data_IF_708652008139
#
_entry.id   IF_708652008139
#
_cell.length_a   1.000
_cell.length_b   1.000
_cell.length_c   1.000
_cell.angle_alpha   90.00
_cell.angle_beta   90.00
_cell.angle_gamma   90.00
#
_symmetry.space_group_name_H-M   'P 1'
#
loop_
_entity.id
_entity.type
_entity.pdbx_description
1 polymer ?
#
# COMPACT_ATOMS: atom_id res chain seq x y z
N UNK A 1 21.16 43.90 -13.38
CA UNK A 1 19.88 44.13 -11.94
C UNK A 1 18.82 43.01 -12.62
N UNK A 2 18.29 42.58 -11.58
CA UNK A 2 17.37 41.19 -11.59
C UNK A 2 17.40 39.86 -11.25
N UNK A 3 18.53 39.53 -10.27
CA UNK A 3 18.26 38.23 -9.80
C UNK A 3 18.30 38.07 -8.38
N UNK A 4 18.29 38.81 -7.24
CA UNK A 4 17.48 39.21 -6.29
C UNK A 4 15.94 39.00 -6.03
N UNK A 5 15.03 38.76 -6.72
CA UNK A 5 13.16 38.90 -6.93
C UNK A 5 12.58 37.14 -6.76
N UNK A 6 13.78 36.42 -7.08
CA UNK A 6 13.19 34.99 -7.07
C UNK A 6 13.60 34.37 -6.22
N UNK A 7 14.57 34.64 -4.89
CA UNK A 7 14.92 33.99 -3.46
C UNK A 7 13.93 34.21 -2.80
N UNK A 8 12.68 34.73 -2.80
CA UNK A 8 11.91 35.18 -1.46
C UNK A 8 10.66 35.07 -1.89
N UNK A 9 9.49 34.51 -2.50
CA UNK A 9 8.55 33.47 -3.36
C UNK A 9 9.15 31.58 -3.00
N UNK A 10 9.93 31.29 -2.49
CA UNK A 10 10.25 29.73 -2.68
C UNK A 10 9.46 29.47 -1.09
N UNK A 11 10.16 30.41 -0.23
CA UNK A 11 9.40 29.85 1.28
C UNK A 11 7.92 29.77 1.53
N UNK A 12 7.20 30.55 0.95
CA UNK A 12 5.98 30.76 0.97
C UNK A 12 5.60 29.91 0.14
N UNK A 13 5.59 29.40 -1.22
CA UNK A 13 5.02 28.34 -1.54
C UNK A 13 5.21 26.85 -1.17
N UNK A 14 6.36 27.23 -0.51
CA UNK A 14 6.69 25.63 0.05
C UNK A 14 5.51 25.85 1.35
N UNK A 15 5.32 26.71 2.02
CA UNK A 15 4.66 26.51 3.56
C UNK A 15 3.17 26.28 2.67
N UNK A 16 2.86 26.99 1.70
CA UNK A 16 1.17 26.13 1.35
C UNK A 16 1.53 25.14 0.29
N UNK A 17 2.63 24.71 0.22
CA UNK A 17 2.51 23.34 -0.49
C UNK A 17 2.28 22.27 0.97
N UNK A 18 3.02 22.87 1.92
CA UNK A 18 2.66 22.14 3.31
C UNK A 18 1.65 22.05 4.01
N UNK A 19 0.68 23.20 3.52
CA UNK A 19 -0.32 23.71 4.20
C UNK A 19 -1.44 22.80 3.37
N UNK A 20 -1.52 22.80 2.41
CA UNK A 20 -2.31 21.75 1.47
C UNK A 20 -2.11 20.06 1.50
N UNK A 21 -1.06 20.11 2.03
CA UNK A 21 -0.90 18.35 2.22
C UNK A 21 -1.13 17.59 3.83
N UNK A 22 -1.52 19.09 5.36
CA UNK A 22 -2.01 18.72 5.94
C UNK A 22 -3.58 18.76 5.72
N UNK A 23 -4.60 19.52 4.65
CA UNK A 23 -5.80 18.86 5.22
C UNK A 23 -6.55 17.77 4.71
N UNK A 24 -5.92 16.75 5.47
CA UNK A 24 -6.88 15.15 5.02
C UNK A 24 -8.38 15.51 5.97
N UNK A 25 -9.24 15.65 4.98
CA UNK A 25 -11.03 16.26 5.36
C UNK A 25 -11.20 14.64 5.64
N UNK A 26 -10.93 14.43 6.95
CA UNK A 26 -11.81 13.38 7.70
C UNK A 26 -13.15 13.91 7.91
N UNK A 27 -14.23 13.65 7.13
CA UNK A 27 -15.80 13.96 7.25
C UNK A 27 -16.59 13.09 7.79
N UNK A 28 -17.08 12.68 9.39
CA UNK A 28 -17.90 11.92 9.43
C UNK A 28 -18.94 11.91 9.04
N UNK A 29 -19.78 11.55 8.72
CA UNK A 29 -21.50 11.40 8.47
C UNK A 29 -22.26 10.78 9.15
N UNK A 30 -23.07 11.50 10.55
CA UNK A 30 -23.94 10.04 11.13
C UNK A 30 -25.14 10.46 10.07
N UNK A 31 -26.00 9.50 10.17
CA UNK A 31 -27.15 9.15 9.74
C UNK A 31 -28.21 7.75 10.29
N UNK A 32 -29.99 8.57 10.05
CA UNK A 32 -30.47 7.55 10.52
C UNK A 32 -31.94 7.54 9.36
N UNK A 33 -31.97 5.85 9.65
CA UNK A 33 -32.79 6.00 8.36
C UNK A 33 -33.93 4.47 9.04
N UNK A 34 -35.03 5.47 9.97
CA UNK A 34 -35.70 4.20 10.17
C UNK A 34 -35.17 4.03 12.05
N UNK A 35 -35.08 2.88 12.37
CA UNK A 35 -34.17 2.53 13.56
C UNK A 35 -32.48 2.03 12.99
N UNK A 36 -32.53 2.28 11.76
CA UNK A 36 -30.91 2.03 11.29
C UNK A 36 -30.51 2.89 11.76
N UNK A 37 -28.94 3.24 12.38
CA UNK A 37 -28.27 4.08 12.51
C UNK A 37 -26.80 4.00 11.93
N UNK A 38 -26.27 5.20 10.76
CA UNK A 38 -25.37 4.93 9.64
C UNK A 38 -24.37 5.71 9.91
N UNK A 39 -23.03 5.77 10.48
CA UNK A 39 -21.79 5.91 10.44
C UNK A 39 -21.00 6.13 8.87
N UNK A 40 -21.02 7.01 8.21
CA UNK A 40 -19.85 6.88 6.93
C UNK A 40 -18.57 8.13 7.41
N UNK A 41 -17.68 7.50 7.32
CA UNK A 41 -16.32 8.48 7.53
C UNK A 41 -15.66 8.44 5.66
N UNK A 42 -15.10 9.41 5.84
CA UNK A 42 -13.95 9.66 4.27
C UNK A 42 -13.45 10.75 4.75
N UNK A 43 -12.04 9.70 4.26
CA UNK A 43 -10.71 10.41 3.91
C UNK A 43 -10.26 10.59 2.72
N UNK A 44 -9.70 11.29 2.04
CA UNK A 44 -9.47 11.75 0.63
C UNK A 44 -8.04 12.51 0.56
N UNK A 45 -7.05 11.94 0.41
CA UNK A 45 -5.11 12.51 0.30
C UNK A 45 -4.70 12.75 -1.27
N UNK A 46 -3.96 13.38 -1.39
CA UNK A 46 -2.87 13.81 -2.34
C UNK A 46 -2.18 13.79 -1.65
N UNK A 47 -0.85 12.83 -2.12
CA UNK A 47 0.81 13.02 -1.55
C UNK A 47 1.85 12.77 -3.01
N UNK A 48 2.93 12.96 -2.61
CA UNK A 48 3.90 12.57 -3.95
C UNK A 48 5.52 12.52 -2.86
N UNK A 49 6.57 11.78 -3.30
CA UNK A 49 7.25 11.12 -2.61
C UNK A 49 8.43 11.50 -3.66
N UNK A 50 10.05 11.91 -3.30
CA UNK A 50 10.90 11.80 -4.15
C UNK A 50 12.30 11.12 -3.61
N UNK A 51 13.15 10.65 -4.56
CA UNK A 51 14.50 10.15 -4.90
C UNK A 51 15.66 11.22 -4.22
N UNK A 52 15.56 11.56 -2.67
CA UNK A 52 16.64 12.77 -2.11
C UNK A 52 17.98 12.56 -2.65
N UNK A 53 18.59 10.99 -2.72
CA UNK A 53 19.61 10.28 -3.00
C UNK A 53 19.73 9.86 -4.47
N UNK A 54 20.63 9.93 -5.54
CA UNK A 54 20.60 8.77 -6.23
C UNK A 54 21.01 6.93 -6.34
N UNK A 55 20.95 6.33 -7.07
CA UNK A 55 21.80 5.15 -6.32
C UNK A 55 23.16 5.03 -5.92
N UNK A 56 23.04 4.47 -5.14
CA UNK A 56 24.30 3.74 -4.74
C UNK A 56 25.25 2.83 -5.72
N UNK A 57 26.29 2.66 -5.85
CA UNK A 57 27.01 2.14 -6.90
C UNK A 57 26.98 0.94 -6.87
N UNK A 58 26.97 0.98 -5.87
CA UNK A 58 27.69 -0.82 -4.94
C UNK A 58 26.25 -2.13 -4.77
N UNK A 59 24.97 -0.83 -4.83
CA UNK A 59 23.61 -1.86 -5.04
C UNK A 59 22.94 -1.58 -6.64
N UNK A 60 24.13 -1.47 -7.69
CA UNK A 60 23.11 -1.74 -8.69
C UNK A 60 24.36 -1.65 -10.10
N UNK A 61 23.91 -2.78 -11.24
CA UNK A 61 24.72 -3.29 -12.13
C UNK A 61 25.06 -1.62 -12.89
N UNK A 62 26.15 -1.93 -13.79
CA UNK A 62 26.51 -0.93 -14.93
C UNK A 62 25.75 -0.70 -15.80
N UNK A 63 24.76 0.25 -16.23
CA UNK A 63 23.87 0.08 -17.45
C UNK A 63 24.22 1.39 -18.30
N UNK A 64 23.90 0.70 -19.65
CA UNK A 64 24.43 1.42 -20.69
C UNK A 64 23.38 2.29 -21.13
N UNK A 65 21.77 2.26 -20.64
CA UNK A 65 20.84 3.31 -20.72
C UNK A 65 20.47 4.47 -19.96
N UNK A 66 21.14 4.37 -18.52
CA UNK A 66 21.24 5.28 -17.61
C UNK A 66 22.46 6.04 -17.67
N UNK A 67 22.90 4.93 -18.19
CA UNK A 67 24.99 5.69 -17.76
C UNK A 67 24.83 5.27 -16.69
N UNK A 68 24.61 4.57 -15.18
CA UNK A 68 24.88 4.61 -14.60
C UNK A 68 26.13 3.28 -14.06
N UNK A 69 27.13 3.58 -13.14
CA UNK A 69 28.28 2.30 -13.37
C UNK A 69 27.92 2.32 -12.04
N UNK A 70 27.67 1.04 -12.09
CA UNK A 70 27.76 -0.26 -10.97
C UNK A 70 28.47 -0.95 -10.30
N UNK A 71 28.90 -1.53 -8.99
CA UNK A 71 29.99 -2.40 -8.56
C UNK A 71 28.81 -3.97 -8.55
N UNK A 72 27.80 -3.80 -8.79
CA UNK A 72 27.22 -5.34 -8.69
C UNK A 72 26.86 -5.55 -9.93
N UNK A 73 26.78 -7.36 -9.83
CA UNK A 73 26.19 -8.24 -11.02
C UNK A 73 24.95 -8.45 -11.20
N UNK A 74 24.21 -8.13 -10.08
CA UNK A 74 22.79 -8.09 -9.81
C UNK A 74 21.73 -7.64 -10.94
N UNK A 75 21.76 -7.84 -12.07
CA UNK A 75 21.40 -7.03 -13.38
C UNK A 75 19.32 -7.13 -13.28
N UNK A 76 18.84 -8.10 -12.39
CA UNK A 76 17.48 -8.40 -12.75
C UNK A 76 16.88 -7.76 -11.03
N UNK A 77 17.62 -7.30 -10.50
CA UNK A 77 16.85 -7.30 -8.39
C UNK A 77 17.30 -5.45 -9.01
N UNK A 78 17.67 -4.38 -9.74
CA UNK A 78 18.19 -2.91 -9.59
C UNK A 78 17.68 -2.30 -10.44
N UNK A 79 16.53 -2.83 -10.77
CA UNK A 79 15.99 -2.01 -12.26
C UNK A 79 14.75 -0.79 -11.10
N UNK A 80 14.00 -1.21 -10.31
CA UNK A 80 14.14 -0.32 -8.74
C UNK A 80 15.03 1.18 -8.93
N UNK A 81 16.20 0.81 -8.68
CA UNK A 81 16.90 1.96 -8.23
C UNK A 81 17.37 2.68 -10.28
N UNK A 82 17.49 2.06 -11.27
CA UNK A 82 18.11 2.72 -12.32
C UNK A 82 16.53 3.45 -12.82
N UNK A 83 15.70 3.13 -12.42
CA UNK A 83 14.32 4.17 -12.70
C UNK A 83 14.27 5.33 -12.04
N UNK A 84 14.95 5.31 -11.37
CA UNK A 84 14.74 7.00 -10.46
C UNK A 84 15.86 7.36 -10.07
N UNK A 85 16.35 9.02 -10.88
CA UNK A 85 17.03 9.65 -10.22
C UNK A 85 16.96 10.78 -9.23
N UNK A 86 18.14 11.45 -8.56
CA UNK A 86 18.01 12.00 -7.56
C UNK A 86 17.12 13.26 -8.38
N UNK A 87 15.92 13.50 -7.49
CA UNK A 87 15.16 14.65 -7.03
C UNK A 87 14.29 14.91 -8.34
N UNK A 88 14.13 13.26 -8.72
CA UNK A 88 12.90 12.86 -9.82
C UNK A 88 11.59 12.28 -8.49
N UNK A 89 10.49 12.55 -8.25
CA UNK A 89 8.98 11.93 -7.92
C UNK A 89 9.31 10.66 -8.35
N UNK A 90 8.98 9.51 -7.51
CA UNK A 90 8.75 8.11 -7.47
C UNK A 90 7.41 7.77 -7.11
N UNK A 91 6.38 8.90 -6.45
CA UNK A 91 4.78 8.71 -6.68
C UNK A 91 4.24 9.92 -6.18
N UNK A 92 3.01 10.16 -7.01
CA UNK A 92 1.97 11.23 -7.04
C UNK A 92 0.97 10.78 -7.17
N UNK A 93 0.46 10.49 -5.70
CA UNK A 93 -1.26 9.32 -5.37
C UNK A 93 -2.22 10.32 -5.06
N UNK A 94 -3.56 10.28 -5.91
CA UNK A 94 -4.53 10.98 -5.13
C UNK A 94 -5.01 9.09 -5.02
N UNK A 95 -5.72 9.52 -3.54
CA UNK A 95 -6.18 7.99 -2.87
C UNK A 95 -7.64 8.44 -2.15
N UNK A 96 -8.63 7.48 -1.34
CA UNK A 96 -9.78 7.46 -0.84
C UNK A 96 -9.92 6.72 -0.12
N UNK A 97 -10.00 6.86 0.98
CA UNK A 97 -10.81 5.74 2.16
C UNK A 97 -12.14 6.04 2.65
N UNK A 98 -12.63 4.84 3.06
CA UNK A 98 -14.14 4.76 2.95
C UNK A 98 -14.46 4.21 4.07
N UNK A 99 -15.11 4.48 5.30
CA UNK A 99 -15.81 3.77 6.04
C UNK A 99 -17.21 3.68 6.14
N UNK A 100 -18.07 2.55 6.23
CA UNK A 100 -19.49 2.33 6.37
C UNK A 100 -19.78 1.68 7.40
N UNK A 101 -20.81 2.04 8.68
CA UNK A 101 -21.38 1.27 9.58
C UNK A 101 -22.21 1.41 9.87
N UNK A 102 -23.15 0.71 9.53
CA UNK A 102 -24.63 0.39 9.97
C UNK A 102 -25.24 -0.32 11.45
N UNK A 103 -25.68 0.31 11.85
CA UNK A 103 -25.92 -0.79 13.41
C UNK A 103 -27.41 -0.65 13.43
N UNK A 104 -27.96 -1.68 13.59
CA UNK A 104 -30.02 -1.81 14.09
C UNK A 104 -29.73 -3.03 15.63
N UNK A 105 -30.03 -2.41 16.49
CA UNK A 105 -30.35 -2.72 17.83
C UNK A 105 -28.55 -3.56 18.45
N UNK A 106 -28.67 -4.86 18.40
CA UNK A 106 -27.07 -4.69 19.07
C UNK A 106 -26.50 -5.78 18.00
N UNK A 107 -26.88 -5.68 16.21
CA UNK A 107 -26.27 -6.25 15.09
C UNK A 107 -25.92 -5.23 14.76
N UNK A 108 -24.61 -5.02 13.38
CA UNK A 108 -24.48 -4.46 12.70
C UNK A 108 -23.69 -4.69 11.65
N UNK A 109 -23.21 -3.97 10.30
CA UNK A 109 -22.58 -3.99 9.14
C UNK A 109 -21.50 -3.09 9.21
N UNK A 110 -20.28 -3.29 8.93
CA UNK A 110 -19.21 -2.63 8.96
C UNK A 110 -18.61 -3.11 7.46
N UNK A 111 -18.14 -1.94 6.45
CA UNK A 111 -17.66 -2.05 4.89
C UNK A 111 -16.72 -0.69 4.89
N UNK A 112 -15.34 -1.03 4.55
CA UNK A 112 -14.37 -0.67 4.22
C UNK A 112 -13.92 -0.60 2.67
N UNK A 113 -13.61 0.54 2.07
CA UNK A 113 -13.47 0.42 1.20
C UNK A 113 -12.16 1.48 0.61
N UNK A 114 -10.68 1.30 0.16
CA UNK A 114 -10.14 2.23 -1.07
C UNK A 114 -10.09 2.37 -2.35
N UNK A 115 -10.01 2.96 -2.69
CA UNK A 115 -9.28 3.17 -4.51
C UNK A 115 -7.98 4.58 -4.17
N UNK A 116 -6.98 4.38 -5.22
CA UNK A 116 -5.86 5.00 -5.32
C UNK A 116 -5.80 5.09 -7.33
N UNK A 117 -5.06 6.42 -7.60
CA UNK A 117 -4.94 6.47 -9.01
C UNK A 117 -3.22 7.27 -8.37
N UNK A 118 -1.75 6.38 -9.27
CA UNK A 118 -0.71 7.07 -8.93
C UNK A 118 -0.22 7.53 -10.10
N UNK A 119 -0.58 8.67 -10.32
CA UNK A 119 -0.05 9.81 -11.66
C UNK A 119 1.54 9.36 -12.09
N UNK A 120 2.25 9.60 -11.09
CA UNK A 120 3.63 9.35 -11.45
C UNK A 120 4.09 7.28 -12.26
N UNK A 121 3.32 6.93 -11.33
CA UNK A 121 3.80 5.46 -11.54
C UNK A 121 2.74 4.96 -13.00
N UNK A 122 1.67 5.71 -13.38
CA UNK A 122 0.54 5.18 -14.48
C UNK A 122 0.98 6.15 -15.66
N UNK A 123 1.10 7.30 -15.57
CA UNK A 123 1.32 8.02 -16.87
C UNK A 123 2.87 8.35 -17.07
N UNK A 124 4.05 8.21 -16.25
CA UNK A 124 4.93 8.84 -16.65
C UNK A 124 5.92 7.34 -17.17
N UNK A 125 6.61 8.00 -18.46
CA UNK A 125 7.32 7.15 -18.72
C UNK A 125 8.81 6.78 -18.09
N UNK A 126 9.23 5.52 -18.13
CA UNK A 126 10.90 5.72 -17.12
C UNK A 126 11.92 5.27 -18.21
N UNK A 127 13.32 5.99 -18.33
CA UNK A 127 13.56 5.81 -18.94
C UNK A 127 14.48 4.10 -19.31
N UNK A 128 14.44 3.63 -18.10
CA UNK A 128 14.97 1.62 -17.95
C UNK A 128 14.11 1.34 -18.21
N UNK A 129 12.46 1.45 -17.40
CA UNK A 129 11.79 0.07 -17.65
C UNK A 129 10.66 0.39 -16.84
N UNK A 130 9.63 0.80 -17.60
CA UNK A 130 8.16 1.25 -17.83
C UNK A 130 7.47 0.51 -16.71
N UNK A 131 6.90 1.49 -15.67
CA UNK A 131 5.76 0.61 -14.91
C UNK A 131 4.49 0.35 -15.47
N UNK A 132 4.04 -1.57 -14.97
CA UNK A 132 3.05 -1.61 -16.05
C UNK A 132 2.35 -2.67 -14.88
N UNK A 133 1.23 -2.55 -15.33
CA UNK A 133 -0.13 -3.25 -14.43
C UNK A 133 -0.21 -4.61 -14.62
N UNK A 134 -0.38 -4.73 -16.30
CA UNK A 134 -0.60 -6.61 -16.69
C UNK A 134 -0.23 -7.34 -16.00
N UNK A 135 -0.98 -8.57 -15.51
CA UNK A 135 -0.85 -9.78 -14.68
C UNK A 135 -0.20 -9.14 -13.27
N UNK A 136 0.04 -7.85 -12.64
CA UNK A 136 0.16 -7.89 -11.32
C UNK A 136 -0.84 -8.25 -10.45
N UNK A 137 -0.14 -8.03 -8.91
CA UNK A 137 -1.49 -8.15 -8.03
C UNK A 137 -2.15 -6.91 -8.16
N UNK A 138 -3.64 -7.19 -7.76
CA UNK A 138 -4.13 -5.88 -8.03
C UNK A 138 -4.02 -4.31 -6.76
N UNK A 139 -3.04 -5.40 -5.90
CA UNK A 139 -2.84 -3.87 -4.71
C UNK A 139 -1.96 -3.26 -4.68
N UNK A 140 -1.31 -4.00 -5.46
CA UNK A 140 0.20 -3.53 -6.20
C UNK A 140 -0.20 -3.01 -7.34
N UNK A 141 -1.02 -2.44 -8.00
CA UNK A 141 -0.87 -1.70 -9.66
C UNK A 141 -0.87 -0.22 -8.52
N UNK A 142 -0.23 0.77 -10.06
CA UNK A 142 -0.71 1.90 -9.95
C UNK A 142 -1.71 2.60 -9.51
N UNK A 143 -3.07 1.91 -10.19
CA UNK A 143 -4.31 2.30 -9.92
C UNK A 143 -5.28 1.13 -9.37
N UNK A 144 -6.13 1.62 -8.63
CA UNK A 144 -7.03 0.61 -8.20
C UNK A 144 -8.23 0.83 -7.55
N UNK A 145 -9.14 -0.12 -7.37
CA UNK A 145 -10.40 0.08 -6.08
C UNK A 145 -10.09 -1.15 -4.89
N UNK A 146 -10.45 -1.43 -4.21
CA UNK A 146 -10.36 -2.54 -3.06
C UNK A 146 -11.27 -2.60 -1.77
N UNK A 147 -12.68 -3.44 -1.51
CA UNK A 147 -13.21 -3.49 -0.12
C UNK A 147 -11.97 -3.93 0.61
N UNK A 148 -11.65 -3.04 1.37
CA UNK A 148 -10.70 -3.98 2.98
C UNK A 148 -11.67 -4.69 3.48
N UNK A 149 -12.01 -4.10 5.08
CA UNK A 149 -13.30 -4.94 5.49
C UNK A 149 -14.58 -4.95 4.95
N UNK A 150 -15.52 -6.28 5.35
CA UNK A 150 -16.81 -6.44 5.07
C UNK A 150 -16.97 -7.57 5.66
N UNK A 151 -17.33 -7.16 7.08
CA UNK A 151 -18.17 -7.81 8.22
C UNK A 151 -19.71 -7.61 8.44
N UNK A 152 -20.28 -8.76 8.94
CA UNK A 152 -21.10 -8.39 10.11
C UNK A 152 -21.08 -8.63 11.55
N UNK A 153 -21.59 -8.13 12.34
CA UNK A 153 -21.45 -8.42 13.90
C UNK A 153 -22.50 -8.47 15.02
N UNK A 154 -22.81 -8.80 15.75
CA UNK A 154 -23.55 -9.02 17.07
C UNK A 154 -22.88 -8.89 18.79
N UNK A 155 -23.35 -7.97 19.05
CA UNK A 155 -23.17 -7.94 20.39
C UNK A 155 -24.26 -8.62 21.21
N UNK A 156 -23.89 -9.25 22.37
CA UNK A 156 -24.65 -10.66 23.07
C UNK A 156 -23.58 -10.18 25.02
N UNK A 157 -25.42 -10.79 25.24
CA UNK A 157 -24.56 -10.72 27.08
C UNK A 157 -24.80 -12.11 27.06
N UNK A 158 -24.24 -12.99 27.79
CA UNK A 158 -24.44 -14.38 28.73
C UNK A 158 -24.19 -14.16 29.83
N UNK A 159 -25.68 -13.90 30.55
CA UNK A 159 -25.79 -13.54 32.42
C UNK A 159 -25.73 -11.72 32.15
N UNK A 160 -24.86 -11.19 32.75
CA UNK A 160 -24.31 -10.41 32.93
C UNK A 160 -23.16 -10.02 31.95
N UNK A 161 -22.46 -11.00 31.32
CA UNK A 161 -20.30 -10.77 30.77
C UNK A 161 -21.40 -10.81 29.18
N UNK A 162 -20.26 -9.22 28.68
CA UNK A 162 -20.98 -9.17 27.37
C UNK A 162 -19.64 -10.11 26.31
N UNK A 163 -20.21 -10.41 25.21
CA UNK A 163 -20.01 -10.86 24.04
C UNK A 163 -20.22 -10.31 22.37
N UNK A 164 -19.28 -10.59 22.05
CA UNK A 164 -19.27 -9.55 19.99
C UNK A 164 -18.87 -10.98 19.20
N UNK A 165 -19.61 -11.74 18.58
CA UNK A 165 -19.20 -12.04 17.40
C UNK A 165 -19.26 -11.87 16.02
N UNK A 166 -18.56 -11.80 15.19
CA UNK A 166 -18.03 -11.16 14.09
C UNK A 166 -18.04 -12.17 12.57
N UNK A 167 -18.35 -11.98 11.61
CA UNK A 167 -18.38 -12.96 10.48
C UNK A 167 -18.24 -11.91 9.47
N UNK A 168 -16.84 -12.12 8.39
CA UNK A 168 -16.54 -11.55 7.23
C UNK A 168 -15.06 -11.57 7.31
N UNK A 169 -14.96 -10.37 6.31
CA UNK A 169 -13.31 -10.13 5.35
C UNK A 169 -12.77 -9.09 6.82
N UNK A 170 -12.28 -9.40 7.47
CA UNK A 170 -11.87 -8.31 9.00
C UNK A 170 -10.50 -8.46 9.38
N UNK A 171 -9.86 -7.75 10.34
CA UNK A 171 -8.91 -7.35 10.62
C UNK A 171 -8.66 -7.70 11.90
N UNK A 172 -7.98 -8.67 12.38
CA UNK A 172 -7.73 -9.17 14.25
C UNK A 172 -6.35 -8.39 14.10
N UNK A 173 -6.43 -7.62 15.26
CA UNK A 173 -5.22 -6.93 15.50
C UNK A 173 -4.85 -7.44 17.18
N UNK A 174 -3.98 -8.10 17.73
CA UNK A 174 -3.52 -8.62 19.47
C UNK A 174 -2.36 -7.99 19.70
N UNK A 175 -2.13 -6.51 19.33
CA UNK A 175 -1.09 -5.69 19.40
C UNK A 175 -0.37 -5.22 18.17
N UNK A 176 0.71 -4.39 18.38
CA UNK A 176 1.48 -3.43 17.45
C UNK A 176 3.00 -4.78 17.07
N UNK A 177 3.19 -5.29 17.57
CA UNK A 177 4.25 -6.29 16.80
C UNK A 177 5.82 -5.32 16.45
N UNK A 178 5.82 -4.61 17.25
CA UNK A 178 6.83 -3.18 17.65
C UNK A 178 8.32 -4.11 17.34
N UNK A 179 8.96 -4.91 17.92
CA UNK A 179 10.01 -5.31 18.89
C UNK A 179 10.25 -6.40 17.81
N UNK A 180 8.85 -7.88 17.95
CA UNK A 180 8.93 -8.79 17.62
C UNK A 180 8.11 -9.27 16.05
N UNK A 181 8.66 -8.86 14.64
CA UNK A 181 8.27 -9.10 13.87
C UNK A 181 7.22 -10.60 13.82
N UNK A 182 6.15 -10.54 13.24
CA UNK A 182 5.62 -11.07 12.96
C UNK A 182 4.50 -12.53 14.24
N UNK A 183 4.64 -11.39 15.12
CA UNK A 183 4.08 -11.81 16.93
C UNK A 183 2.48 -12.26 16.62
N UNK A 184 2.04 -11.55 17.57
CA UNK A 184 0.63 -11.35 18.01
C UNK A 184 -0.26 -11.09 16.84
N UNK A 185 0.40 -9.95 15.61
CA UNK A 185 -0.34 -9.33 14.53
C UNK A 185 -0.32 -9.93 13.46
N UNK A 186 0.76 -11.21 13.19
CA UNK A 186 0.78 -12.30 12.16
C UNK A 186 -0.60 -13.19 11.14
N UNK A 187 -1.59 -12.91 11.91
CA UNK A 187 -3.21 -13.16 11.46
C UNK A 187 -3.60 -12.77 10.21
N UNK A 188 -3.38 -11.76 10.32
CA UNK A 188 -3.32 -11.00 8.90
C UNK A 188 -2.22 -10.65 7.80
N UNK A 189 -2.40 -10.89 6.63
CA UNK A 189 -1.31 -10.19 5.66
C UNK A 189 -1.07 -9.06 5.57
N UNK A 190 0.05 -8.28 5.13
CA UNK A 190 0.61 -7.30 5.02
C UNK A 190 0.65 -6.56 3.80
N UNK A 191 -0.25 -5.32 2.94
CA UNK A 191 0.17 -4.79 1.81
C UNK A 191 1.25 -3.73 1.92
N UNK A 192 1.68 -4.12 1.97
CA UNK A 192 3.90 -3.51 2.53
C UNK A 192 3.69 -2.37 0.90
N UNK A 193 3.57 -2.13 -0.40
CA UNK A 193 3.27 -1.44 -1.49
C UNK A 193 1.77 0.07 -0.48
N UNK A 194 0.73 -0.73 -0.14
CA UNK A 194 -0.06 0.47 0.57
C UNK A 194 0.87 1.58 2.04
N UNK A 195 1.55 0.01 2.60
CA UNK A 195 2.49 1.55 3.25
C UNK A 195 3.21 2.28 3.24
N UNK A 196 3.94 2.13 2.09
CA UNK A 196 5.35 2.60 0.79
C UNK A 196 4.68 4.00 0.70
N UNK A 197 2.90 4.21 0.53
CA UNK A 197 2.60 5.51 -0.26
C UNK A 197 2.36 6.40 0.03
N UNK A 198 2.32 7.71 -0.25
CA UNK A 198 2.34 8.87 0.40
C UNK A 198 1.27 9.00 1.32
N UNK A 199 1.14 9.63 2.32
CA UNK A 199 0.20 9.77 3.17
C UNK A 199 -1.11 8.70 3.65
N UNK A 200 -0.18 7.03 3.84
CA UNK A 200 -0.48 6.16 4.16
C UNK A 200 -1.06 5.84 5.87
N UNK A 201 -2.22 5.15 5.89
CA UNK A 201 -2.62 5.21 7.23
C UNK A 201 -1.97 3.74 7.30
N UNK A 202 -2.12 3.37 8.96
CA UNK A 202 -1.97 1.37 9.40
C UNK A 202 -3.18 0.50 8.76
N UNK A 203 -4.30 1.22 8.95
CA UNK A 203 -5.75 0.36 8.12
C UNK A 203 -5.57 0.21 6.65
N UNK A 204 -4.45 0.92 6.14
CA UNK A 204 -4.43 0.32 4.76
C UNK A 204 -3.61 -0.83 4.43
N UNK A 205 -2.78 -1.09 5.39
CA UNK A 205 -1.32 -2.26 5.60
C UNK A 205 -1.88 -3.16 6.26
N UNK A 206 -3.09 -3.52 6.57
CA UNK A 206 -2.95 -5.09 7.40
C UNK A 206 -4.17 -5.42 6.37
N UNK A 207 -4.03 -6.54 5.49
CA UNK A 207 -5.25 -6.72 4.73
C UNK A 207 -6.27 -7.60 5.31
N UNK A 208 -7.32 -7.24 5.56
CA UNK A 208 -8.28 -8.20 5.75
C UNK A 208 -8.39 -9.40 4.99
N UNK A 209 -9.14 -10.50 5.90
CA UNK A 209 -9.06 -12.12 5.42
C UNK A 209 -10.68 -12.22 5.85
N UNK A 210 -11.21 -13.39 5.76
CA UNK A 210 -12.41 -13.57 5.95
C UNK A 210 -11.95 -14.52 6.93
N UNK A 211 -13.03 -14.37 8.05
CA UNK A 211 -13.06 -15.24 9.23
C UNK A 211 -14.07 -15.05 10.44
N UNK A 212 -14.27 -16.13 10.94
CA UNK A 212 -14.85 -16.17 12.20
C UNK A 212 -14.44 -15.51 13.19
N UNK A 213 -14.46 -14.64 14.41
CA UNK A 213 -14.34 -13.95 15.46
C UNK A 213 -15.29 -13.96 16.75
N UNK A 214 -14.59 -14.30 17.50
CA UNK A 214 -15.51 -14.16 19.00
C UNK A 214 -14.44 -13.34 20.12
N UNK A 215 -15.12 -12.28 20.74
CA UNK A 215 -15.04 -11.85 22.10
C UNK A 215 -15.73 -12.73 23.17
N UNK A 216 -15.51 -12.83 24.20
CA UNK A 216 -16.31 -12.82 25.68
C UNK A 216 -15.74 -12.44 26.91
N UNK A 217 -16.53 -11.97 27.53
CA UNK A 217 -15.74 -12.06 28.93
C UNK A 217 -16.35 -13.02 29.26
N UNK A 218 -15.40 -13.61 30.28
CA UNK A 218 -15.08 -14.74 31.30
C UNK A 218 -15.90 -14.29 32.90
N UNK A 219 -15.43 -13.66 32.91
CA UNK A 219 -15.49 -12.64 34.18
C UNK A 219 -15.19 -10.96 34.17
N UNK A 220 -15.62 -10.38 35.29
CA UNK A 220 -15.27 -8.67 35.17
C UNK A 220 -13.91 -8.67 34.46
N UNK A 221 -12.93 -8.93 34.67
CA UNK A 221 -11.37 -8.73 34.63
C UNK A 221 -10.88 -9.76 33.70
N UNK A 222 -10.99 -10.80 33.40
CA UNK A 222 -10.89 -11.67 32.42
C UNK A 222 -11.65 -11.81 30.88
N UNK A 223 -11.24 -11.72 29.32
CA UNK A 223 -11.49 -11.70 28.65
C UNK A 223 -10.65 -12.63 26.97
N UNK A 224 -11.98 -13.27 26.51
CA UNK A 224 -11.24 -14.26 25.69
C UNK A 224 -11.39 -13.71 24.25
N UNK A 225 -10.63 -14.00 23.68
CA UNK A 225 -10.79 -14.04 21.90
C UNK A 225 -10.21 -15.19 21.33
N UNK A 226 -10.90 -15.52 20.36
CA UNK A 226 -10.32 -16.45 19.42
C UNK A 226 -11.15 -16.02 18.01
N UNK A 227 -10.59 -16.33 16.67
CA UNK A 227 -11.02 -16.91 15.44
C UNK A 227 -10.60 -17.36 15.08
N UNK A 228 -11.13 -18.07 13.72
CA UNK A 228 -11.31 -19.33 12.91
C UNK A 228 -10.99 -18.45 11.41
N UNK A 229 -9.76 -18.63 10.73
CA UNK A 229 -9.65 -17.63 9.35
C UNK A 229 -10.31 -18.67 8.39
N UNK A 230 -10.78 -18.45 7.38
CA UNK A 230 -11.55 -19.13 6.44
C UNK A 230 -11.07 -19.29 4.87
N UNK A 231 -10.59 -17.73 5.01
CA UNK A 231 -9.40 -18.04 3.59
C UNK A 231 -7.90 -17.41 3.81
N UNK A 232 -7.51 -17.97 3.45
CA UNK A 232 -5.52 -17.57 3.28
C UNK A 232 -5.14 -16.42 1.92
N UNK A 233 -4.41 -15.31 2.51
CA UNK A 233 -4.04 -14.63 1.36
C UNK A 233 -2.47 -13.90 1.84
N UNK A 234 -1.93 -13.75 0.42
CA UNK A 234 -0.45 -13.84 0.46
C UNK A 234 -0.36 -11.96 1.08
N UNK A 235 1.15 -11.74 1.77
CA UNK A 235 1.54 -9.98 1.96
C UNK A 235 1.23 -10.06 0.29
N UNK A 236 1.35 -8.56 0.15
CA UNK A 236 1.35 -7.63 -1.46
C UNK A 236 2.79 -6.92 -1.36
N UNK A 237 3.57 -7.09 -2.43
CA UNK A 237 4.77 -6.43 -2.11
C UNK A 237 5.04 -5.48 -3.58
N UNK A 238 5.78 -4.17 -3.55
CA UNK A 238 5.85 -3.37 -4.48
C UNK A 238 5.50 -3.77 -5.82
N UNK A 239 5.36 -3.25 -6.92
CA UNK A 239 5.23 -3.61 -8.14
C UNK A 239 6.95 -3.53 -8.77
N UNK A 240 7.40 -4.26 -9.75
CA UNK A 240 8.64 -4.21 -10.46
C UNK A 240 8.67 -3.19 -11.25
N UNK A 241 9.92 -2.37 -10.96
CA UNK A 241 10.55 -1.37 -11.31
C UNK A 241 10.08 0.02 -10.66
N UNK A 242 9.31 -0.20 -10.03
CA UNK A 242 9.00 0.79 -8.68
C UNK A 242 10.08 1.11 -7.50
N UNK A 243 10.24 2.03 -6.84
CA UNK A 243 11.25 2.64 -6.26
C UNK A 243 11.42 1.71 -5.06
N UNK A 244 10.50 1.03 -4.51
CA UNK A 244 10.89 -0.02 -3.51
C UNK A 244 10.23 -1.26 -4.10
N UNK A 245 10.57 -1.53 -5.57
CA UNK A 245 10.16 -3.02 -5.89
C UNK A 245 11.26 -3.62 -5.94
N UNK A 246 11.07 -4.81 -5.92
CA UNK A 246 12.73 -6.00 -5.92
C UNK A 246 11.84 -7.12 -7.07
N UNK A 247 12.61 -6.72 -8.36
CA UNK A 247 12.51 -7.49 -9.67
C UNK A 247 13.41 -8.71 -9.20
N UNK A 248 13.03 -10.26 -9.45
CA UNK A 248 11.75 -10.46 -10.17
C UNK A 248 10.43 -10.89 -9.47
N UNK A 249 10.70 -10.59 -8.04
CA UNK A 249 10.13 -11.53 -6.77
C UNK A 249 8.47 -11.42 -7.05
N UNK A 250 8.29 -9.95 -7.67
CA UNK A 250 6.34 -9.67 -7.29
C UNK A 250 5.86 -10.33 -8.27
N UNK A 251 4.79 -10.77 -7.85
CA UNK A 251 3.84 -11.32 -9.57
C UNK A 251 3.68 -10.57 -10.53
N UNK A 252 3.94 -11.88 -11.47
CA UNK A 252 3.73 -11.00 -12.71
C UNK A 252 5.34 -10.24 -13.33
N UNK A 253 6.19 -10.55 -12.62
CA UNK A 253 7.85 -9.66 -12.59
C UNK A 253 8.66 -10.96 -13.21
N UNK A 254 8.01 -11.64 -14.38
CA UNK A 254 8.86 -12.23 -14.89
C UNK A 254 9.37 -11.94 -16.77
N UNK A 255 8.64 -10.59 -17.11
CA UNK A 255 8.94 -10.37 -17.96
C UNK A 255 10.34 -9.32 -18.57
N UNK A 256 11.05 -9.46 -17.42
CA UNK A 256 12.41 -8.85 -17.58
C UNK A 256 13.13 -9.74 -16.70
N UNK A 257 14.29 -10.13 -17.18
CA UNK A 257 15.17 -11.64 -16.55
C UNK A 257 16.95 -10.92 -17.41
N UNK A 258 17.64 -10.52 -16.87
CA UNK A 258 18.83 -10.24 -17.83
C UNK A 258 20.03 -11.39 -17.55
N UNK A 259 20.16 -12.87 -18.38
CA UNK A 259 21.30 -13.43 -18.13
C UNK A 259 22.26 -13.06 -18.26
N UNK A 260 22.91 -12.30 -18.96
CA UNK A 260 24.14 -11.63 -18.51
C UNK A 260 24.34 -10.17 -19.50
N UNK A 261 25.28 -9.80 -19.26
CA UNK A 261 26.23 -8.76 -19.95
C UNK A 261 25.46 -7.45 -19.07
N UNK A 262 25.56 -5.80 -20.06
CA UNK A 262 25.41 -4.70 -19.25
C UNK A 262 23.43 -4.61 -19.38
N UNK A 263 23.05 -3.79 -18.28
CA UNK A 263 21.16 -3.52 -18.34
C UNK A 263 21.01 -2.74 -19.82
N UNK A 264 19.92 -3.12 -20.71
CA UNK A 264 19.85 -2.34 -21.38
C UNK A 264 17.90 -2.24 -21.07
N UNK A 265 17.24 -1.36 -21.83
CA UNK A 265 16.15 -0.66 -21.73
C UNK A 265 14.71 -1.95 -22.37
N UNK A 266 13.95 -1.81 -21.92
CA UNK A 266 12.45 -2.15 -21.76
C UNK A 266 12.62 -2.40 -23.88
N UNK A 267 12.48 -3.57 -24.23
CA UNK A 267 12.22 -3.59 -25.55
C UNK A 267 13.53 -3.35 -26.63
N UNK A 268 14.68 -3.40 -25.66
CA UNK A 268 15.61 -3.49 -26.43
C UNK A 268 16.30 -5.21 -26.93
N UNK A 269 16.16 -4.51 -28.50
CA UNK A 269 16.38 -6.45 -28.99
C UNK A 269 17.55 -7.04 -28.92
N UNK A 270 18.01 -6.46 -27.96
CA UNK A 270 19.71 -6.85 -27.54
C UNK A 270 19.65 -7.63 -26.49
N UNK A 271 18.21 -7.52 -25.52
CA UNK A 271 17.51 -7.97 -24.45
C UNK A 271 17.82 -9.51 -24.47
N UNK A 272 18.72 -9.98 -23.58
CA UNK A 272 19.02 -11.30 -23.53
C UNK A 272 17.52 -12.14 -22.37
N UNK A 273 16.22 -11.70 -22.41
CA UNK A 273 15.26 -11.57 -21.89
C UNK A 273 15.15 -13.10 -21.80
N UNK A 274 14.89 -13.84 -20.99
CA UNK A 274 14.58 -15.32 -20.38
C UNK A 274 12.99 -15.60 -20.11
N UNK A 275 11.59 -15.86 -20.91
CA UNK A 275 10.52 -15.73 -20.70
C UNK A 275 10.05 -16.26 -19.59
N UNK A 276 9.46 -15.61 -18.45
CA UNK A 276 9.22 -16.33 -17.36
C UNK A 276 8.46 -17.30 -17.32
N UNK A 277 8.19 -18.11 -18.44
CA UNK A 277 7.63 -19.58 -18.25
C UNK A 277 8.87 -20.53 -18.01
N UNK A 278 10.10 -20.18 -17.20
CA UNK A 278 11.11 -21.01 -17.21
C UNK A 278 11.29 -21.29 -15.82
N UNK A 279 10.71 -20.46 -14.89
CA UNK A 279 10.96 -20.51 -13.25
C UNK A 279 9.66 -21.12 -13.11
#
# INVERSE_FOLDING_TARGET
MTIKKLATLQPHLLAVAVALGTSSQAQAIDFKIGEIRGQFDSSLSIGASWAVRGPDPDFVSTSNVTGLRGNTGTRSADDNRQNFKKGETFSKIFKGLHDLELKYGDSGVFVRGKYWYDFELKDEHRLFYDIQDNGRDDLAKSSGAEFLDAFVYHNYTLGDLAGNVRVGKQVVSWGESTFIGNSINSANPVDAAALRRPGSEVKEGLLPVSMLYVSQAVSENFNVEAFYQLEWKKSVVDNCGTFFGVDPLPQGCNDRLVAAGPDFAQGDPRLNTIPGSAI
#
